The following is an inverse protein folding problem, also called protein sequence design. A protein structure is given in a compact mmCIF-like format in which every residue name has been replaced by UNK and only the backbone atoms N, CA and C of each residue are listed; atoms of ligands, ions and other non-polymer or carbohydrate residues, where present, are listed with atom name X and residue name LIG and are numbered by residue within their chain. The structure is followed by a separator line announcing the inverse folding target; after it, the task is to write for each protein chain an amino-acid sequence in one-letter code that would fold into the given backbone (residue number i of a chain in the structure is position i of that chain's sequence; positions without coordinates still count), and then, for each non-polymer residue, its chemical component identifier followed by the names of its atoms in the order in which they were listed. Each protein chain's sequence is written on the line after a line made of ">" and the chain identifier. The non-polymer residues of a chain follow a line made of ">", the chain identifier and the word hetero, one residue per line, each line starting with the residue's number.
data_IF_113417337955
#
_entry.id   IF_113417337955
#
_cell.length_a   1.000
_cell.length_b   1.000
_cell.length_c   1.000
_cell.angle_alpha   90.00
_cell.angle_beta   90.00
_cell.angle_gamma   90.00
#
_symmetry.space_group_name_H-M   'P 1'
#
loop_
_entity.id
_entity.type
_entity.pdbx_description
1 polymer ?
#
# COMPACT_ATOMS: atom_id res chain seq x y z
N UNK A 1 7.51 19.16 -4.31
CA UNK A 1 7.44 18.51 -2.78
C UNK A 1 8.79 18.81 -1.86
N UNK A 2 8.91 19.84 -1.56
CA UNK A 2 10.38 20.19 -0.36
C UNK A 2 10.54 20.71 1.04
N UNK A 3 9.27 20.76 1.24
CA UNK A 3 8.88 21.70 2.56
C UNK A 3 8.94 20.52 3.96
N UNK A 4 8.62 21.17 4.90
CA UNK A 4 8.87 20.18 5.92
C UNK A 4 7.15 19.55 6.33
N UNK A 5 7.36 18.28 6.23
CA UNK A 5 6.42 17.71 5.88
C UNK A 5 5.82 17.16 7.77
N UNK A 6 4.56 17.42 8.20
CA UNK A 6 3.93 17.97 9.28
C UNK A 6 2.52 16.51 9.52
N UNK A 7 2.21 16.22 8.80
CA UNK A 7 0.70 15.48 8.64
C UNK A 7 1.14 14.40 7.34
N UNK A 8 1.00 13.07 7.27
CA UNK A 8 1.11 12.36 6.20
C UNK A 8 0.14 11.25 6.68
N UNK A 9 -0.71 10.56 5.86
CA UNK A 9 -1.75 9.64 5.41
C UNK A 9 -0.82 8.62 4.87
N UNK A 10 -0.71 7.05 5.85
CA UNK A 10 -0.47 6.08 5.05
C UNK A 10 -1.47 4.86 5.12
N UNK A 11 -1.86 4.20 4.04
CA UNK A 11 -2.17 3.42 3.98
C UNK A 11 -2.42 2.06 4.58
N UNK A 12 -3.25 1.01 4.11
CA UNK A 12 -3.35 -0.32 5.03
C UNK A 12 -3.28 -1.39 3.41
N UNK A 13 -2.35 -2.76 3.46
CA UNK A 13 -2.08 -3.88 2.63
C UNK A 13 -3.48 -4.42 2.89
N UNK A 14 -4.56 -4.34 4.60
CA UNK A 14 -5.20 -4.94 4.63
C UNK A 14 -6.48 -5.27 3.41
N UNK A 15 -7.44 -6.52 2.95
CA UNK A 15 -8.46 -6.67 2.13
C UNK A 15 -7.63 -6.49 0.81
N UNK A 16 -6.25 -6.02 0.24
CA UNK A 16 -5.98 -5.96 -1.24
C UNK A 16 -6.40 -7.56 -1.79
N UNK A 17 -6.87 -6.71 -2.88
CA UNK A 17 -7.28 -7.80 -4.47
C UNK A 17 -6.00 -6.88 -5.21
N UNK A 18 -5.82 -8.15 -6.48
CA UNK A 18 -5.25 -8.01 -7.54
C UNK A 18 -6.95 -7.51 -8.14
N UNK A 19 -6.61 -6.35 -9.32
CA UNK A 19 -6.98 -5.39 -10.06
C UNK A 19 -8.26 -6.26 -10.96
N UNK A 20 -8.85 -6.20 -10.90
CA UNK A 20 -10.59 -7.42 -11.77
C UNK A 20 -10.13 -6.74 -13.27
N UNK A 21 -10.00 -7.80 -14.30
CA UNK A 21 -9.54 -7.85 -15.51
C UNK A 21 -9.97 -6.52 -16.46
N UNK A 22 -11.50 -6.08 -16.03
CA UNK A 22 -12.11 -5.25 -16.17
C UNK A 22 -12.68 -3.72 -15.62
N UNK A 23 -12.50 -2.52 -15.67
CA UNK A 23 -11.80 -1.95 -17.10
C UNK A 23 -10.16 -2.50 -17.30
N UNK A 24 -9.73 -2.91 -18.64
CA UNK A 24 -8.59 -3.56 -18.32
C UNK A 24 -7.76 -2.05 -18.35
N UNK A 25 -6.76 -2.40 -16.98
CA UNK A 25 -6.06 -1.26 -16.95
C UNK A 25 -5.03 -1.18 -17.44
N UNK A 26 -4.45 -0.21 -18.24
CA UNK A 26 -3.54 0.32 -19.28
C UNK A 26 -2.56 -0.56 -18.36
N UNK A 27 -2.01 -1.65 -19.27
CA UNK A 27 -0.64 -2.31 -18.22
C UNK A 27 0.41 -1.33 -17.64
N UNK A 28 0.45 -0.69 -16.82
CA UNK A 28 1.27 -0.04 -16.40
C UNK A 28 2.47 -1.57 -15.95
N UNK A 29 2.18 -2.67 -15.74
CA UNK A 29 3.19 -3.81 -15.70
C UNK A 29 4.28 -3.20 -16.76
N UNK A 30 5.42 -3.41 -16.04
CA UNK A 30 7.06 -3.16 -16.43
C UNK A 30 7.41 -4.24 -17.91
N UNK A 31 8.06 -4.19 -17.77
CA UNK A 31 8.77 -5.29 -19.36
C UNK A 31 8.18 -6.85 -19.06
N UNK A 32 8.59 -7.41 -20.31
CA UNK A 32 7.41 -8.54 -20.84
C UNK A 32 7.90 -9.72 -19.32
N UNK A 33 8.95 -9.54 -18.81
CA UNK A 33 9.06 -10.60 -18.35
C UNK A 33 8.23 -10.72 -16.63
N UNK A 34 7.27 -10.11 -16.80
CA UNK A 34 6.14 -9.94 -15.71
C UNK A 34 6.06 -11.46 -15.10
N UNK A 35 6.61 -11.73 -13.91
CA UNK A 35 6.14 -12.58 -13.00
C UNK A 35 5.13 -13.52 -12.96
N UNK A 36 5.24 -14.48 -13.20
CA UNK A 36 4.21 -15.88 -13.18
C UNK A 36 2.74 -15.03 -12.15
N UNK A 37 2.80 -14.27 -11.32
CA UNK A 37 2.12 -13.51 -10.48
C UNK A 37 1.24 -12.47 -10.81
N UNK A 38 1.46 -12.28 -12.29
CA UNK A 38 0.53 -10.98 -12.26
C UNK A 38 -0.60 -11.97 -14.38
N UNK A 39 -0.16 -12.96 -14.30
CA UNK A 39 -1.03 -14.00 -15.54
C UNK A 39 -2.07 -14.18 -14.52
N UNK A 40 -3.10 -13.64 -14.75
CA UNK A 40 -4.59 -13.73 -14.56
C UNK A 40 -4.84 -14.31 -13.54
N UNK A 41 -5.28 -13.00 -12.28
CA UNK A 41 -5.16 -14.15 -10.62
C UNK A 41 -5.97 -12.32 -10.40
N UNK A 42 -7.53 -12.72 -11.03
CA UNK A 42 -8.17 -11.70 -10.02
C UNK A 42 -8.46 -12.20 -8.65
N UNK A 43 -9.34 -11.69 -7.71
CA UNK A 43 -8.89 -11.73 -6.35
C UNK A 43 -8.35 -11.55 -5.56
N UNK A 44 -8.35 -11.76 -4.06
CA UNK A 44 -7.51 -11.50 -2.89
C UNK A 44 -6.03 -11.94 -3.26
N UNK A 45 -5.58 -11.20 -2.76
CA UNK A 45 -3.80 -11.51 -2.72
C UNK A 45 -3.33 -12.88 -1.78
N UNK A 46 -2.30 -13.23 -2.33
CA UNK A 46 -1.80 -14.27 -0.95
C UNK A 46 -1.53 -13.61 0.21
N UNK A 47 -2.27 -14.23 1.23
CA UNK A 47 -2.35 -13.71 2.78
C UNK A 47 -0.85 -13.59 3.48
N UNK A 48 -0.14 -14.21 3.03
CA UNK A 48 1.63 -13.90 3.32
C UNK A 48 2.16 -12.67 2.75
N UNK A 49 1.89 -12.33 1.43
CA UNK A 49 2.40 -11.12 0.51
C UNK A 49 1.68 -10.13 1.55
N UNK A 50 0.58 -9.85 1.75
CA UNK A 50 -0.57 -8.78 2.50
C UNK A 50 0.13 -8.81 4.02
N UNK A 51 0.76 -9.62 4.66
CA UNK A 51 1.10 -9.88 5.60
C UNK A 51 2.63 -9.15 6.15
N UNK A 52 3.59 -9.35 4.96
CA UNK A 52 4.78 -8.92 4.52
C UNK A 52 4.54 -7.16 4.41
N UNK A 53 3.75 -6.61 3.51
CA UNK A 53 3.28 -5.60 3.43
C UNK A 53 2.60 -4.87 4.32
N UNK A 54 2.27 -5.27 5.12
CA UNK A 54 1.37 -4.65 6.33
C UNK A 54 2.80 -4.51 7.69
N UNK A 55 3.93 -5.10 7.47
CA UNK A 55 4.25 -5.13 8.43
C UNK A 55 5.66 -4.49 7.94
N UNK A 56 5.77 -3.70 6.49
CA UNK A 56 6.79 -3.11 6.32
C UNK A 56 6.12 -1.55 6.28
N UNK A 57 4.53 -1.69 5.73
CA UNK A 57 4.00 -0.05 6.64
C UNK A 57 4.11 -0.09 7.46
N UNK A 58 4.07 -0.62 8.87
CA UNK A 58 3.60 -0.93 10.28
C UNK A 58 5.59 -0.04 10.70
N UNK A 59 6.27 -0.92 10.01
CA UNK A 59 8.08 0.11 9.95
C UNK A 59 7.62 0.88 9.70
N UNK A 60 7.35 1.69 8.39
CA UNK A 60 7.41 2.90 7.88
C UNK A 60 6.91 3.56 9.08
N UNK A 61 5.40 3.39 9.36
CA UNK A 61 4.91 4.16 10.93
C UNK A 61 5.67 5.01 11.45
N UNK A 62 6.31 3.43 12.31
CA UNK A 62 7.50 3.78 13.70
C UNK A 62 8.08 4.45 13.43
N UNK A 63 9.14 5.12 11.87
CA UNK A 63 9.91 5.76 11.48
C UNK A 63 9.00 7.41 11.00
N UNK A 64 8.33 7.39 10.24
CA UNK A 64 7.57 8.58 10.54
C UNK A 64 7.65 9.66 11.58
N UNK A 65 6.77 8.30 13.11
CA UNK A 65 6.66 8.75 14.43
C UNK A 65 7.69 9.23 14.89
N UNK A 66 8.72 8.69 14.54
CA UNK A 66 10.01 8.78 15.57
C UNK A 66 10.84 10.58 14.63
N UNK A 67 10.41 10.44 13.67
CA UNK A 67 10.94 11.69 12.66
C UNK A 67 10.07 12.96 13.48
N UNK A 68 9.34 12.63 14.39
CA UNK A 68 7.58 13.84 14.69
C UNK A 68 6.89 14.06 14.07
N UNK A 69 6.80 13.03 12.63
CA UNK A 69 6.04 13.37 11.57
C UNK A 69 4.28 12.88 12.45
N UNK A 70 3.52 13.70 11.96
CA UNK A 70 1.68 12.96 12.48
C UNK A 70 1.51 11.89 11.43
N UNK A 71 1.31 10.67 11.89
CA UNK A 71 0.56 9.95 10.67
C UNK A 71 -0.78 9.38 11.06
N UNK A 72 -1.73 9.50 10.25
CA UNK A 72 -3.11 8.94 10.28
C UNK A 72 -3.25 7.99 9.57
N UNK A 73 -3.17 6.88 9.96
CA UNK A 73 -3.91 5.80 9.49
C UNK A 73 -5.35 5.12 9.25
N UNK A 74 -5.93 5.60 9.41
CA UNK A 74 -7.42 5.98 9.90
C UNK A 74 -7.65 6.98 9.53
N UNK A 75 -9.49 7.43 9.22
CA UNK A 75 -9.84 8.21 9.53
C UNK A 75 -10.44 8.76 10.83
N UNK A 76 -10.11 7.87 11.53
CA UNK A 76 -10.82 8.25 12.96
C UNK A 76 -9.67 8.85 13.78
N UNK A 77 -8.09 8.76 13.16
CA UNK A 77 -6.91 9.28 13.89
C UNK A 77 -6.53 10.87 13.31
N UNK A 78 -7.92 11.13 12.15
CA UNK A 78 -7.75 12.59 12.22
C UNK A 78 -9.03 13.42 12.95
N UNK A 79 -9.78 13.06 13.58
CA UNK A 79 -10.85 13.44 14.71
C UNK A 79 -10.66 13.49 16.16
N UNK A 80 -8.76 13.47 16.38
CA UNK A 80 -8.52 13.77 17.73
C UNK A 80 -7.28 14.94 17.68
#
# INVERSE_FOLDING_TARGET
>A
EWDSLELICVGTAHGICYPDETPAFPSVAGPPNLSPYLQSIAGPRPRRRIQEAQAQLDHLVDLLRAESITVACSIDDIRN
#
